data_IF_176234205876
#
_entry.id   IF_176234205876
#
_cell.length_a   1.000
_cell.length_b   1.000
_cell.length_c   1.000
_cell.angle_alpha   90.00
_cell.angle_beta   90.00
_cell.angle_gamma   90.00
#
_symmetry.space_group_name_H-M   'P 1'
#
loop_
_entity.id
_entity.type
_entity.pdbx_description
1 polymer ?
#
# COMPACT_ATOMS: atom_id res chain seq x y z
N UNK A 1 19.59 -55.36 -15.61
CA UNK A 1 19.22 -53.89 -16.24
C UNK A 1 18.09 -53.93 -15.56
N UNK A 2 18.25 -53.07 -14.92
CA UNK A 2 17.02 -52.73 -14.11
C UNK A 2 16.84 -51.29 -14.86
N UNK A 3 15.58 -51.14 -15.37
CA UNK A 3 14.91 -49.59 -15.96
C UNK A 3 14.50 -48.72 -14.31
N UNK A 4 14.88 -47.50 -14.57
CA UNK A 4 15.23 -46.42 -13.86
C UNK A 4 13.95 -45.63 -14.07
N UNK A 5 12.36 -46.34 -13.48
CA UNK A 5 10.91 -45.36 -14.04
C UNK A 5 11.52 -44.00 -13.93
N UNK A 6 11.28 -43.17 -14.59
CA UNK A 6 11.50 -41.64 -13.61
C UNK A 6 10.02 -41.46 -13.00
N UNK A 7 9.73 -41.00 -11.61
CA UNK A 7 8.95 -40.20 -10.83
C UNK A 7 8.67 -39.39 -11.27
N UNK A 8 7.47 -39.06 -11.60
CA UNK A 8 6.46 -37.87 -11.87
C UNK A 8 6.69 -37.04 -11.17
N UNK A 9 7.88 -35.98 -12.39
CA UNK A 9 8.48 -34.31 -11.84
C UNK A 9 6.65 -34.19 -11.56
N UNK A 10 6.28 -33.64 -10.37
CA UNK A 10 5.42 -32.72 -9.62
C UNK A 10 6.13 -31.34 -9.51
N UNK A 11 6.25 -30.86 -10.87
CA UNK A 11 6.51 -29.43 -10.88
C UNK A 11 5.33 -28.40 -11.11
N UNK A 12 5.29 -27.63 -10.81
CA UNK A 12 3.62 -26.77 -11.43
C UNK A 12 4.78 -26.38 -12.95
N UNK A 13 3.45 -26.38 -13.81
CA UNK A 13 4.29 -25.66 -15.71
C UNK A 13 4.49 -24.69 -15.04
N UNK A 14 6.03 -24.10 -15.51
CA UNK A 14 6.55 -22.36 -15.54
C UNK A 14 4.69 -21.77 -16.35
N UNK A 15 4.55 -20.43 -16.12
CA UNK A 15 3.95 -19.53 -16.68
C UNK A 15 4.64 -19.04 -18.15
N UNK A 16 4.24 -18.76 -19.23
CA UNK A 16 4.35 -18.32 -20.01
C UNK A 16 5.75 -17.31 -20.17
N UNK A 17 5.81 -16.21 -19.04
CA UNK A 17 6.65 -15.07 -19.12
C UNK A 17 7.81 -15.86 -18.35
N UNK A 18 7.94 -17.17 -17.45
CA UNK A 18 9.27 -17.27 -17.03
C UNK A 18 9.74 -18.34 -18.24
N UNK A 19 8.62 -19.15 -18.96
CA UNK A 19 9.35 -19.66 -19.61
C UNK A 19 10.27 -18.88 -21.22
N UNK A 20 9.48 -17.64 -21.43
CA UNK A 20 10.15 -16.49 -22.26
C UNK A 20 11.24 -16.19 -21.60
N UNK A 21 11.29 -15.58 -20.52
CA UNK A 21 12.61 -15.32 -19.75
C UNK A 21 13.70 -16.69 -19.54
N UNK A 22 13.20 -17.82 -19.39
CA UNK A 22 14.60 -18.61 -19.47
C UNK A 22 14.85 -19.17 -20.95
N UNK A 23 14.16 -18.67 -21.60
CA UNK A 23 14.50 -18.93 -23.25
C UNK A 23 15.50 -17.92 -23.38
N UNK A 24 15.32 -16.38 -23.28
CA UNK A 24 16.43 -15.80 -23.08
C UNK A 24 17.35 -15.95 -22.67
N UNK A 25 17.51 -16.58 -21.30
CA UNK A 25 18.53 -16.39 -20.48
C UNK A 25 19.51 -17.64 -21.29
N UNK A 26 18.81 -18.48 -21.50
CA UNK A 26 19.54 -19.76 -22.56
C UNK A 26 19.97 -19.48 -23.51
N UNK A 27 19.22 -18.71 -24.50
CA UNK A 27 19.85 -17.93 -25.84
C UNK A 27 20.87 -17.12 -25.66
N UNK A 28 21.32 -16.16 -24.15
CA UNK A 28 22.15 -15.39 -23.85
C UNK A 28 23.52 -16.25 -23.77
N UNK A 29 23.21 -17.52 -22.87
CA UNK A 29 24.14 -18.59 -22.84
C UNK A 29 25.22 -19.00 -24.00
N UNK A 30 24.16 -19.42 -25.33
CA UNK A 30 24.60 -19.73 -26.57
C UNK A 30 24.99 -18.37 -27.25
N UNK A 31 25.28 -17.78 -26.76
CA UNK A 31 25.57 -16.50 -27.84
C UNK A 31 24.87 -16.00 -29.13
N UNK A 32 23.51 -16.95 -28.58
CA UNK A 32 22.45 -16.31 -29.64
C UNK A 32 21.66 -15.13 -29.49
N UNK A 33 21.43 -14.18 -30.79
CA UNK A 33 20.55 -13.36 -30.13
C UNK A 33 19.17 -13.22 -29.83
N UNK A 34 18.43 -12.47 -29.06
CA UNK A 34 17.02 -12.33 -28.92
C UNK A 34 15.89 -13.56 -28.40
N UNK A 35 15.31 -13.86 -29.00
CA UNK A 35 14.36 -14.86 -28.04
C UNK A 35 13.89 -15.97 -29.86
N UNK A 36 14.12 -17.15 -29.04
CA UNK A 36 13.40 -18.38 -30.45
C UNK A 36 12.56 -17.50 -31.15
N UNK A 37 12.34 -18.22 -32.00
CA UNK A 37 11.28 -17.96 -33.41
C UNK A 37 9.76 -18.20 -32.82
N UNK A 38 9.82 -19.95 -31.97
CA UNK A 38 8.33 -20.07 -31.11
C UNK A 38 8.32 -18.70 -30.16
N UNK A 39 9.17 -18.37 -29.20
CA UNK A 39 8.85 -17.34 -27.97
C UNK A 39 8.15 -16.06 -29.02
N UNK A 40 9.06 -15.63 -30.06
CA UNK A 40 8.52 -14.69 -30.72
C UNK A 40 7.13 -14.28 -31.39
N UNK A 41 6.67 -15.44 -32.10
CA UNK A 41 5.52 -16.04 -32.45
C UNK A 41 4.47 -16.21 -31.32
N UNK A 42 4.73 -16.37 -30.14
CA UNK A 42 3.54 -16.31 -29.29
C UNK A 42 3.90 -14.88 -28.47
N UNK A 43 4.66 -14.28 -28.49
CA UNK A 43 5.04 -12.80 -28.04
C UNK A 43 3.54 -11.87 -28.83
N UNK A 44 4.22 -12.40 -30.32
CA UNK A 44 2.96 -11.56 -31.12
C UNK A 44 1.13 -11.68 -30.65
N UNK A 45 1.44 -12.99 -30.97
CA UNK A 45 -0.19 -13.42 -30.31
C UNK A 45 -0.69 -13.22 -29.09
N UNK A 46 0.15 -12.49 -28.00
CA UNK A 46 -0.53 -12.31 -27.02
C UNK A 46 -0.91 -10.85 -27.09
N UNK A 47 -0.50 -10.14 -28.17
CA UNK A 47 -1.25 -9.38 -28.11
C UNK A 47 -2.27 -8.48 -28.76
N UNK A 48 -2.29 -9.56 -29.64
CA UNK A 48 -4.29 -9.72 -30.31
C UNK A 48 -4.77 -9.81 -29.55
N UNK A 49 -4.92 -10.38 -27.87
CA UNK A 49 -5.41 -10.44 -26.70
C UNK A 49 -6.40 -9.21 -26.55
N UNK A 50 -5.59 -8.01 -26.38
CA UNK A 50 -6.69 -7.34 -25.80
C UNK A 50 -8.11 -6.54 -26.56
N UNK A 51 -8.77 -6.57 -25.03
CA UNK A 51 -10.20 -6.54 -25.78
C UNK A 51 -11.13 -8.01 -25.95
N UNK A 52 -10.04 -9.08 -26.20
CA UNK A 52 -11.16 -9.81 -26.44
C UNK A 52 -11.07 -10.79 -25.33
N UNK A 53 -12.04 -11.73 -25.75
CA UNK A 53 -12.61 -12.34 -24.62
C UNK A 53 -11.27 -13.58 -24.07
N UNK A 54 -11.12 -13.69 -22.89
CA UNK A 54 -10.46 -15.24 -22.74
C UNK A 54 -10.84 -16.35 -23.38
N UNK A 55 -9.60 -17.01 -24.21
CA UNK A 55 -10.34 -18.31 -24.74
C UNK A 55 -10.49 -17.85 -25.78
N UNK A 56 -10.80 -17.24 -26.73
CA UNK A 56 -11.48 -16.54 -28.12
C UNK A 56 -10.21 -16.50 -29.15
N UNK A 57 -8.95 -16.22 -28.31
CA UNK A 57 -7.59 -15.62 -28.97
C UNK A 57 -7.15 -16.54 -29.68
N UNK A 58 -7.15 -17.66 -30.82
CA UNK A 58 -6.82 -18.94 -30.71
C UNK A 58 -5.09 -18.62 -30.73
N UNK A 59 -4.85 -17.70 -31.03
CA UNK A 59 -2.97 -17.53 -31.17
C UNK A 59 -2.39 -17.76 -29.64
N UNK A 60 -3.35 -17.38 -28.46
CA UNK A 60 -2.85 -17.65 -27.12
C UNK A 60 -3.18 -19.04 -26.34
N UNK A 61 -3.72 -19.60 -27.40
CA UNK A 61 -4.49 -21.05 -26.48
C UNK A 61 -2.94 -21.90 -26.26
N UNK A 62 -1.94 -21.45 -26.74
CA UNK A 62 -0.75 -22.30 -25.79
C UNK A 62 0.16 -21.70 -24.77
N UNK A 63 -0.55 -20.43 -24.45
CA UNK A 63 0.48 -19.46 -23.48
C UNK A 63 -0.31 -19.73 -22.79
N UNK A 64 -1.60 -20.16 -22.37
CA UNK A 64 -2.19 -20.37 -21.01
C UNK A 64 -1.47 -21.70 -20.27
N UNK A 65 -1.61 -21.17 -18.90
CA UNK A 65 -1.38 -22.55 -18.17
C UNK A 65 -2.94 -22.73 -17.21
N UNK A 66 -3.71 -22.13 -16.66
CA UNK A 66 -4.76 -22.37 -15.99
C UNK A 66 -5.23 -23.16 -16.71
N UNK A 67 -5.42 -24.33 -16.82
CA UNK A 67 -6.03 -25.35 -17.20
C UNK A 67 -7.59 -25.19 -16.80
N UNK A 68 -8.26 -25.36 -17.54
CA UNK A 68 -10.05 -25.43 -17.83
C UNK A 68 -10.66 -26.85 -17.78
N UNK A 69 -11.16 -26.84 -16.69
CA UNK A 69 -12.05 -28.22 -17.19
C UNK A 69 -12.98 -28.41 -17.91
N UNK A 70 -13.93 -29.39 -18.35
CA UNK A 70 -15.08 -29.45 -19.10
C UNK A 70 -16.14 -28.45 -18.43
N UNK A 71 -16.34 -28.61 -17.42
CA UNK A 71 -17.82 -28.00 -16.64
C UNK A 71 -17.02 -26.84 -16.45
N UNK A 72 -15.73 -25.93 -16.31
CA UNK A 72 -15.58 -24.49 -16.50
C UNK A 72 -16.00 -24.15 -18.22
N UNK A 73 -15.32 -24.70 -19.05
CA UNK A 73 -15.77 -24.20 -20.52
C UNK A 73 -17.15 -24.43 -20.74
N UNK A 74 -18.07 -25.19 -20.45
CA UNK A 74 -19.26 -25.42 -20.55
C UNK A 74 -20.30 -24.11 -19.80
N UNK A 75 -19.24 -23.10 -18.99
CA UNK A 75 -20.13 -22.06 -17.91
C UNK A 75 -19.96 -20.74 -18.62
N UNK A 76 -20.95 -20.51 -18.33
CA UNK A 76 -21.22 -18.78 -18.81
C UNK A 76 -20.10 -17.83 -18.24
N UNK A 77 -19.47 -17.90 -17.02
CA UNK A 77 -18.69 -17.38 -16.55
C UNK A 77 -17.11 -18.41 -16.03
N UNK A 78 -15.84 -17.83 -17.08
CA UNK A 78 -15.12 -18.32 -16.77
C UNK A 78 -13.99 -17.87 -15.22
N UNK A 79 -13.32 -18.84 -14.81
CA UNK A 79 -12.45 -19.10 -13.64
C UNK A 79 -11.99 -17.34 -13.53
N UNK A 80 -11.88 -17.17 -12.25
CA UNK A 80 -11.02 -15.86 -12.09
C UNK A 80 -9.57 -16.18 -12.42
N UNK A 81 -9.00 -16.89 -12.24
CA UNK A 81 -7.57 -17.42 -12.33
C UNK A 81 -7.31 -17.50 -14.09
N UNK A 82 -7.95 -17.75 -14.78
CA UNK A 82 -8.30 -17.97 -16.26
C UNK A 82 -8.02 -16.73 -16.49
N UNK A 83 -9.33 -15.65 -16.79
CA UNK A 83 -9.42 -14.48 -17.02
C UNK A 83 -8.31 -13.86 -16.68
N UNK A 84 -7.86 -13.62 -15.50
CA UNK A 84 -6.54 -13.09 -14.81
C UNK A 84 -5.29 -13.67 -15.62
N UNK A 85 -5.13 -14.87 -16.15
CA UNK A 85 -4.04 -14.98 -16.45
C UNK A 85 -3.74 -14.97 -18.14
N UNK A 86 -4.74 -14.47 -18.63
CA UNK A 86 -5.43 -13.72 -19.54
C UNK A 86 -5.48 -12.40 -19.93
N UNK A 87 -5.65 -11.72 -19.16
CA UNK A 87 -5.28 -9.90 -18.99
C UNK A 87 -3.54 -10.14 -18.75
N UNK A 88 -2.98 -11.09 -17.70
CA UNK A 88 -1.27 -11.10 -17.50
C UNK A 88 -0.61 -11.25 -18.71
N UNK A 89 -1.12 -12.24 -19.38
CA UNK A 89 -0.82 -12.40 -20.87
C UNK A 89 -0.43 -11.40 -21.56
N UNK A 90 -1.88 -10.57 -22.21
CA UNK A 90 -1.43 -9.55 -22.92
C UNK A 90 -0.91 -8.19 -22.65
N UNK A 91 -0.72 -8.09 -20.91
CA UNK A 91 0.11 -6.94 -20.61
C UNK A 91 1.36 -7.23 -20.70
N UNK A 92 1.75 -8.45 -20.64
CA UNK A 92 3.10 -8.85 -21.18
C UNK A 92 3.55 -9.14 -22.39
N UNK A 93 2.55 -9.39 -23.36
CA UNK A 93 2.91 -9.16 -24.76
C UNK A 93 3.19 -7.61 -25.22
N UNK A 94 2.67 -6.62 -24.39
CA UNK A 94 3.15 -5.65 -24.74
C UNK A 94 4.22 -4.92 -24.07
N UNK A 95 4.50 -5.35 -22.73
CA UNK A 95 5.32 -4.78 -22.25
C UNK A 95 7.03 -5.51 -22.62
N UNK A 96 6.69 -7.09 -23.41
CA UNK A 96 7.85 -7.81 -23.84
C UNK A 96 7.82 -7.49 -25.52
N UNK A 97 8.43 -6.30 -25.83
CA UNK A 97 8.94 -5.80 -27.21
C UNK A 97 10.39 -5.99 -27.18
N UNK A 98 11.27 -6.07 -26.48
CA UNK A 98 12.63 -5.65 -26.62
C UNK A 98 13.24 -7.46 -26.51
N UNK A 99 14.39 -7.11 -26.82
CA UNK A 99 15.11 -9.32 -26.15
C UNK A 99 15.33 -9.23 -24.99
N UNK A 100 15.45 -8.15 -23.79
CA UNK A 100 15.55 -8.36 -22.37
C UNK A 100 14.33 -8.65 -21.84
N UNK A 101 14.32 -10.24 -21.21
CA UNK A 101 12.90 -10.83 -20.03
C UNK A 101 12.73 -9.30 -19.46
N UNK A 102 11.35 -8.84 -19.58
CA UNK A 102 10.49 -8.01 -19.00
C UNK A 102 9.87 -8.44 -17.74
N UNK A 103 10.19 -9.99 -17.16
CA UNK A 103 9.71 -10.69 -16.31
C UNK A 103 10.48 -11.20 -14.81
N UNK A 104 10.20 -10.17 -13.98
CA UNK A 104 11.26 -10.28 -12.94
C UNK A 104 10.69 -10.32 -12.14
N UNK A 105 10.95 -11.78 -11.16
CA UNK A 105 10.63 -11.86 -9.78
C UNK A 105 10.92 -11.38 -8.68
N UNK A 106 9.68 -10.96 -7.99
CA UNK A 106 10.29 -10.29 -6.48
C UNK A 106 9.56 -8.45 -7.35
N UNK A 107 9.66 -7.91 -8.61
CA UNK A 107 8.99 -6.30 -8.27
C UNK A 107 7.91 -6.61 -8.52
N UNK A 108 7.30 -6.40 -8.11
CA UNK A 108 5.92 -6.14 -8.06
C UNK A 108 5.23 -4.41 -8.51
N UNK A 109 4.10 -4.26 -8.44
CA UNK A 109 3.75 -3.19 -8.97
C UNK A 109 3.65 -1.83 -8.39
N UNK A 110 3.75 -1.71 -7.05
CA UNK A 110 4.21 -0.59 -6.62
C UNK A 110 5.86 -0.45 -6.41
N UNK A 111 6.73 -1.20 -6.59
CA UNK A 111 7.92 -1.61 -6.69
C UNK A 111 8.09 -0.39 -7.90
N UNK A 112 7.75 -1.50 -8.88
CA UNK A 112 7.94 -1.14 -10.34
C UNK A 112 7.27 0.69 -10.46
N UNK A 113 6.58 1.09 -9.65
CA UNK A 113 5.98 2.53 -10.26
C UNK A 113 6.79 2.92 -9.24
N UNK A 114 7.71 2.82 -8.26
CA UNK A 114 8.46 3.56 -7.19
C UNK A 114 9.70 3.75 -7.81
N UNK A 115 10.66 2.44 -9.02
CA UNK A 115 11.30 2.54 -9.61
C UNK A 115 11.04 3.58 -10.73
N UNK A 116 10.11 3.72 -11.16
CA UNK A 116 9.54 4.47 -12.40
C UNK A 116 9.51 5.95 -12.07
N UNK A 117 9.00 6.63 -11.05
CA UNK A 117 9.43 7.91 -9.92
C UNK A 117 10.73 7.87 -10.02
N UNK A 118 11.26 7.19 -9.42
CA UNK A 118 13.20 7.52 -9.66
C UNK A 118 13.58 7.61 -10.90
N UNK A 119 13.09 7.14 -11.71
CA UNK A 119 14.19 7.37 -12.90
C UNK A 119 13.54 8.81 -14.00
N UNK A 120 12.82 9.78 -13.06
CA UNK A 120 12.75 10.94 -13.45
C UNK A 120 11.98 11.23 -14.76
N UNK A 121 11.57 10.09 -15.58
CA UNK A 121 11.16 9.96 -16.94
C UNK A 121 9.80 11.21 -16.68
N UNK A 122 9.39 10.99 -15.58
CA UNK A 122 7.79 11.44 -15.69
C UNK A 122 8.03 12.38 -14.17
N UNK A 123 7.23 13.39 -14.39
CA UNK A 123 6.88 14.14 -12.83
C UNK A 123 6.06 13.62 -11.95
N UNK A 124 6.81 13.05 -10.32
CA UNK A 124 5.91 12.20 -9.71
C UNK A 124 4.65 12.15 -9.53
N UNK A 125 3.97 13.36 -9.71
CA UNK A 125 3.06 13.33 -9.07
C UNK A 125 2.25 12.52 -10.58
N UNK A 126 2.54 12.57 -11.88
CA UNK A 126 1.95 11.37 -12.95
C UNK A 126 2.40 10.26 -12.98
N UNK A 127 3.22 9.51 -12.26
CA UNK A 127 3.31 8.20 -11.57
C UNK A 127 2.31 7.71 -10.91
N UNK A 128 1.97 8.76 -9.58
CA UNK A 128 1.33 8.45 -8.65
C UNK A 128 -0.45 8.58 -8.75
N UNK A 129 -0.39 9.32 -10.21
CA UNK A 129 -2.09 9.46 -10.40
C UNK A 129 -2.23 8.03 -11.25
N UNK A 130 -1.83 7.68 -11.87
CA UNK A 130 -1.81 6.63 -12.92
C UNK A 130 -1.58 5.09 -12.04
N UNK A 131 -1.39 4.93 -10.54
CA UNK A 131 -0.95 4.16 -10.11
C UNK A 131 -2.16 4.39 -9.43
N UNK A 132 -2.71 5.76 -8.44
CA UNK A 132 -3.79 5.91 -7.96
C UNK A 132 -4.80 5.16 -9.03
N UNK A 133 -5.14 5.55 -10.04
CA UNK A 133 -6.16 5.29 -10.91
C UNK A 133 -6.33 4.10 -11.37
N UNK A 134 -5.37 3.00 -11.16
CA UNK A 134 -5.58 1.69 -11.61
C UNK A 134 -6.13 1.20 -9.90
N UNK A 135 -5.76 1.86 -8.73
CA UNK A 135 -5.61 1.32 -7.50
C UNK A 135 -7.07 1.19 -7.32
N UNK A 136 -7.91 2.32 -8.10
CA UNK A 136 -9.47 2.45 -7.75
C UNK A 136 -10.48 2.11 -8.75
N UNK A 137 -9.72 1.38 -9.51
CA UNK A 137 -10.86 0.69 -10.36
C UNK A 137 -11.56 -0.35 -10.11
N UNK A 138 -12.89 0.03 -10.61
CA UNK A 138 -14.45 -0.71 -10.20
C UNK A 138 -14.58 -2.32 -10.52
N UNK A 139 -13.35 -2.64 -10.98
CA UNK A 139 -13.86 -4.01 -11.79
C UNK A 139 -12.28 -4.19 -12.63
N UNK A 140 -11.73 -5.62 -12.85
CA UNK A 140 -10.83 -5.84 -13.21
C UNK A 140 -10.51 -5.55 -14.51
N UNK A 141 -11.75 -4.88 -15.31
CA UNK A 141 -11.50 -4.61 -17.10
C UNK A 141 -11.19 -2.99 -17.01
N UNK A 142 -11.60 -2.74 -16.28
CA UNK A 142 -11.00 -1.07 -15.90
C UNK A 142 -9.27 -1.11 -15.24
N UNK A 143 -8.95 -2.09 -14.53
CA UNK A 143 -7.94 -2.34 -13.94
C UNK A 143 -6.88 -2.66 -15.10
N UNK A 144 -7.38 -3.22 -15.92
CA UNK A 144 -6.22 -3.74 -17.23
C UNK A 144 -5.91 -2.78 -18.04
N UNK A 145 -7.16 -2.16 -18.22
CA UNK A 145 -6.90 -0.59 -19.03
C UNK A 145 -6.13 0.27 -18.33
N UNK A 146 -6.15 1.25 -16.83
CA UNK A 146 -5.45 1.24 -16.44
C UNK A 146 -3.58 0.66 -16.55
N UNK A 147 -3.49 -0.40 -16.22
CA UNK A 147 -2.23 -0.97 -16.54
C UNK A 147 -1.63 -1.04 -18.12
N UNK A 148 -2.25 -1.37 -18.85
CA UNK A 148 -2.07 -1.31 -20.22
C UNK A 148 -1.61 0.36 -20.44
N UNK A 149 -1.98 1.25 -20.11
CA UNK A 149 -1.41 2.35 -20.43
C UNK A 149 -0.17 2.63 -19.15
N UNK A 150 -0.49 2.56 -18.56
CA UNK A 150 1.06 2.34 -17.22
C UNK A 150 2.10 1.65 -17.98
N UNK A 151 2.15 -0.15 -18.92
CA UNK A 151 3.15 -0.93 -19.02
C UNK A 151 4.33 -0.21 -19.77
N UNK A 152 3.43 0.38 -20.93
CA UNK A 152 4.81 1.00 -21.89
C UNK A 152 5.41 2.31 -21.28
N UNK A 153 5.30 2.84 -20.18
CA UNK A 153 5.88 3.81 -19.28
C UNK A 153 7.40 2.94 -18.91
N UNK A 154 6.78 1.69 -17.93
CA UNK A 154 7.76 0.92 -17.43
C UNK A 154 8.38 0.08 -18.35
N UNK A 155 8.49 -0.19 -19.66
CA UNK A 155 9.02 -0.57 -20.71
C UNK A 155 9.93 0.85 -21.32
N UNK A 156 9.70 1.75 -21.65
CA UNK A 156 10.39 2.99 -21.64
C UNK A 156 11.74 3.16 -21.03
N UNK A 157 11.36 2.59 -19.41
CA UNK A 157 12.35 3.37 -18.07
C UNK A 157 12.87 1.64 -18.24
N UNK A 158 13.10 0.50 -19.17
CA UNK A 158 13.72 -0.45 -18.63
C UNK A 158 13.67 -1.15 -17.31
N UNK A 159 12.21 -1.31 -16.94
CA UNK A 159 11.60 -1.45 -15.86
C UNK A 159 10.93 -2.89 -16.04
N UNK A 160 11.39 -3.85 -15.05
CA UNK A 160 10.39 -5.12 -15.43
C UNK A 160 9.29 -5.32 -14.41
N UNK A 161 8.71 -6.51 -13.97
CA UNK A 161 7.57 -6.82 -13.74
C UNK A 161 7.55 -8.09 -13.06
N UNK A 162 7.10 -8.48 -11.66
CA UNK A 162 6.75 -10.10 -11.79
C UNK A 162 5.44 -10.27 -11.97
N UNK A 163 5.29 -10.47 -13.34
CA UNK A 163 3.89 -11.20 -13.74
C UNK A 163 3.72 -12.23 -13.24
N UNK A 164 3.60 -13.03 -12.81
CA UNK A 164 3.23 -14.32 -11.79
C UNK A 164 2.52 -14.05 -10.77
N UNK A 165 3.23 -12.28 -10.40
CA UNK A 165 2.34 -11.95 -8.76
C UNK A 165 1.20 -10.90 -9.20
N UNK A 166 1.73 -10.36 -10.35
CA UNK A 166 0.58 -9.43 -11.37
C UNK A 166 -0.74 -10.29 -11.52
N UNK A 167 -0.57 -12.01 -12.29
CA UNK A 167 -1.13 -12.76 -12.49
C UNK A 167 -2.14 -12.51 -10.62
N UNK A 168 -1.85 -12.94 -9.62
CA UNK A 168 -2.19 -13.57 -8.39
C UNK A 168 -2.83 -12.13 -8.19
N UNK A 169 -2.45 -11.04 -8.53
CA UNK A 169 -3.23 -9.61 -7.76
C UNK A 169 -4.34 -9.77 -8.57
N UNK A 170 -4.38 -9.44 -9.82
CA UNK A 170 -5.41 -9.77 -10.77
C UNK A 170 -6.71 -10.66 -10.27
N UNK A 171 -6.13 -11.96 -10.38
CA UNK A 171 -7.10 -12.50 -9.78
C UNK A 171 -8.10 -12.47 -8.73
N UNK A 172 -7.61 -11.86 -7.93
CA UNK A 172 -7.77 -11.72 -6.71
C UNK A 172 -8.79 -10.35 -6.31
N UNK A 173 -9.04 -9.76 -7.30
CA UNK A 173 -8.89 -8.28 -7.76
C UNK A 173 -10.46 -7.72 -7.10
N UNK A 174 -11.41 -8.80 -8.07
CA UNK A 174 -12.96 -8.61 -7.22
C UNK A 174 -12.87 -9.40 -6.49
N UNK A 175 -12.11 -9.79 -5.39
CA UNK A 175 -12.46 -10.67 -4.26
C UNK A 175 -12.36 -9.97 -3.01
N UNK A 176 -12.84 -10.68 -1.76
CA UNK A 176 -12.67 -10.07 -0.47
C UNK A 176 -11.19 -10.04 -0.23
N UNK A 177 -10.23 -9.65 -1.08
CA UNK A 177 -8.97 -10.13 -0.71
C UNK A 177 -8.50 -9.02 -1.80
N UNK A 178 -8.66 -8.08 -2.08
CA UNK A 178 -8.67 -7.00 -3.08
C UNK A 178 -7.70 -5.99 -2.19
N UNK A 179 -8.11 -5.98 -0.69
CA UNK A 179 -7.39 -4.88 0.56
C UNK A 179 -6.16 -4.98 0.14
N UNK A 180 -6.05 -6.31 0.18
CA UNK A 180 -4.32 -7.33 0.45
C UNK A 180 -3.34 -6.60 -0.53
N UNK A 181 -3.99 -6.59 -1.83
CA UNK A 181 -3.62 -6.11 -3.40
C UNK A 181 -3.34 -4.79 -3.20
N UNK A 182 -3.86 -4.06 -2.42
CA UNK A 182 -3.89 -2.79 -2.28
C UNK A 182 -2.78 -2.20 -1.64
N UNK A 183 -2.98 -2.61 0.06
CA UNK A 183 -1.71 -2.54 0.69
C UNK A 183 -0.27 -2.96 0.41
N UNK A 184 0.06 -3.90 -0.63
CA UNK A 184 0.87 -5.15 -1.04
C UNK A 184 1.50 -3.76 -1.63
N UNK A 185 0.74 -3.01 -2.90
CA UNK A 185 1.09 -2.06 -3.83
C UNK A 185 1.39 -0.46 -3.19
N UNK A 186 0.48 -0.30 -2.17
CA UNK A 186 0.98 0.85 -1.72
C UNK A 186 2.34 0.63 -0.62
N UNK A 187 2.49 -0.20 -0.02
CA UNK A 187 3.51 -0.80 0.94
C UNK A 187 4.76 -0.37 -0.09
N UNK A 188 4.50 -1.30 -1.17
CA UNK A 188 5.81 -0.94 -2.21
C UNK A 188 6.32 0.12 -2.89
N UNK A 189 5.03 0.73 -3.19
CA UNK A 189 5.77 2.04 -3.70
C UNK A 189 6.02 3.30 -2.94
N UNK A 190 5.36 3.47 -1.15
CA UNK A 190 5.77 3.72 0.14
C UNK A 190 7.34 3.52 0.51
N UNK A 191 8.12 2.26 -0.50
CA UNK A 191 8.99 1.63 1.14
C UNK A 191 10.14 2.81 1.15
N UNK A 192 10.70 3.58 1.95
CA UNK A 192 11.79 4.15 2.06
C UNK A 192 12.86 3.51 2.07
N UNK A 193 12.86 1.86 1.91
CA UNK A 193 14.12 1.14 2.20
C UNK A 193 14.34 0.91 0.84
N UNK A 194 13.82 1.23 -0.03
CA UNK A 194 14.54 0.91 -1.55
C UNK A 194 15.82 1.32 -1.70
N UNK A 195 16.96 0.29 -2.00
CA UNK A 195 18.28 1.04 -2.63
C UNK A 195 18.29 1.92 -3.51
N UNK A 196 18.95 3.20 -3.41
CA UNK A 196 19.36 4.50 -3.67
C UNK A 196 20.11 5.31 -2.35
N UNK A 197 21.38 5.46 -2.69
CA UNK A 197 22.16 6.14 -1.67
C UNK A 197 22.09 7.53 -2.01
N UNK A 198 21.47 8.63 -0.41
CA UNK A 198 21.17 9.67 -0.62
C UNK A 198 21.09 9.85 1.18
N UNK A 199 22.00 10.95 1.55
CA UNK A 199 22.11 11.59 2.80
C UNK A 199 20.64 12.12 3.65
N UNK A 200 19.95 12.84 2.65
CA UNK A 200 18.61 13.35 2.77
C UNK A 200 16.93 12.41 3.53
N UNK A 201 17.66 11.50 3.44
CA UNK A 201 16.37 10.19 3.78
C UNK A 201 15.71 10.33 5.36
N UNK A 202 16.77 10.96 6.38
CA UNK A 202 16.19 11.28 7.27
C UNK A 202 14.80 11.79 7.69
N UNK A 203 14.97 12.87 6.67
CA UNK A 203 13.87 13.77 7.08
C UNK A 203 12.32 13.24 6.10
N UNK A 204 12.47 12.46 5.49
CA UNK A 204 11.96 11.68 4.40
C UNK A 204 11.31 10.34 5.50
N UNK A 205 11.77 10.23 6.48
CA UNK A 205 11.25 8.92 7.58
C UNK A 205 10.86 9.53 8.67
N UNK A 206 11.14 10.66 8.87
CA UNK A 206 9.81 11.40 9.74
C UNK A 206 8.63 10.61 9.44
N UNK A 207 7.71 10.94 10.02
CA UNK A 207 5.78 10.65 10.09
C UNK A 207 5.51 11.97 9.49
N UNK A 208 4.49 11.69 8.61
CA UNK A 208 4.03 13.25 7.86
C UNK A 208 3.68 14.46 8.58
N UNK A 209 2.85 14.26 9.85
CA UNK A 209 2.84 15.10 10.71
C UNK A 209 4.00 16.06 11.12
N UNK A 210 5.15 15.51 11.10
CA UNK A 210 6.21 16.41 11.81
C UNK A 210 7.02 17.27 10.82
N UNK A 211 6.96 16.37 9.69
CA UNK A 211 7.22 17.32 8.72
C UNK A 211 6.22 18.07 7.36
N UNK A 212 5.25 18.18 8.19
CA UNK A 212 3.81 19.35 7.98
C UNK A 212 3.99 20.45 8.25
N UNK A 213 4.14 21.46 7.00
CA UNK A 213 4.16 22.81 6.80
C UNK A 213 2.94 23.51 6.23
N UNK A 214 2.14 24.28 7.67
CA UNK A 214 1.13 24.64 7.31
C UNK A 214 1.10 25.77 5.92
N UNK A 215 2.27 26.25 5.55
CA UNK A 215 2.33 27.54 4.71
C UNK A 215 2.45 26.91 3.09
N UNK A 216 2.62 25.53 3.20
CA UNK A 216 2.16 24.89 1.70
C UNK A 216 1.08 25.00 1.76
N UNK A 217 1.04 25.55 -0.69
CA UNK A 217 -0.28 25.71 -0.91
C UNK A 217 -0.97 24.25 -1.15
N UNK A 218 -0.12 23.07 -0.81
CA UNK A 218 -0.56 21.60 -1.65
C UNK A 218 -1.61 20.79 -0.52
N UNK A 219 -1.58 21.83 0.81
CA UNK A 219 -1.74 21.14 2.09
C UNK A 219 -3.35 20.78 2.07
N UNK A 220 -4.18 21.04 1.38
CA UNK A 220 -5.61 21.05 1.14
C UNK A 220 -5.70 20.18 0.80
N UNK A 221 -5.32 19.56 -0.30
CA UNK A 221 -5.30 18.22 -0.74
C UNK A 221 -4.55 17.04 -0.12
N UNK A 222 -3.49 17.38 0.93
CA UNK A 222 -2.79 15.93 1.42
C UNK A 222 -3.82 15.88 2.70
N UNK A 223 -4.04 16.71 3.15
CA UNK A 223 -5.23 16.68 4.39
C UNK A 223 -6.70 16.24 3.88
N UNK A 224 -7.18 16.50 2.54
CA UNK A 224 -7.92 15.90 2.16
C UNK A 224 -8.14 14.27 1.94
N UNK A 225 -7.05 13.87 1.44
CA UNK A 225 -5.92 12.34 1.44
C UNK A 225 -6.60 11.98 2.49
N UNK A 226 -5.60 12.29 3.78
CA UNK A 226 -5.78 11.52 5.24
C UNK A 226 -6.75 11.26 5.75
N UNK A 227 -8.25 12.52 5.56
CA UNK A 227 -9.17 12.04 5.78
C UNK A 227 -10.15 11.24 5.25
N UNK A 228 -9.74 10.91 4.02
CA UNK A 228 -10.47 9.61 3.56
C UNK A 228 -10.12 8.50 3.55
N UNK A 229 -9.11 8.36 4.52
CA UNK A 229 -8.86 7.26 5.26
C UNK A 229 -9.65 7.01 6.55
N UNK A 230 -10.52 7.58 6.88
CA UNK A 230 -11.37 7.21 8.18
C UNK A 230 -12.25 6.30 8.39
N UNK A 231 -12.06 5.48 9.11
CA UNK A 231 -13.19 3.67 9.22
C UNK A 231 -12.56 3.11 7.87
N UNK A 232 -10.90 3.53 6.98
CA UNK A 232 -11.24 1.92 5.93
C UNK A 232 -9.75 1.43 7.09
N UNK A 233 -9.60 0.12 6.02
CA UNK A 233 -8.66 -0.66 6.43
C UNK A 233 -6.84 -0.21 6.12
N UNK A 234 -6.53 0.26 6.64
CA UNK A 234 -4.92 0.79 6.58
C UNK A 234 -4.14 0.22 5.34
N UNK A 235 -3.18 0.61 4.77
CA UNK A 235 -2.87 1.04 3.88
C UNK A 235 -3.91 0.23 2.33
N UNK A 236 -5.04 0.60 2.59
CA UNK A 236 -6.42 0.08 1.34
C UNK A 236 -6.56 1.45 0.38
N UNK A 237 -6.61 2.87 1.10
CA UNK A 237 -6.56 4.13 0.58
C UNK A 237 -5.58 4.19 -0.64
N UNK A 238 -5.20 4.60 -1.52
CA UNK A 238 -4.21 4.81 -2.87
C UNK A 238 -3.69 6.32 -2.37
N UNK A 239 -5.24 7.52 -1.86
CA UNK A 239 -4.66 8.61 -2.03
C UNK A 239 -3.77 9.07 -0.72
N UNK A 240 -3.64 7.87 0.35
CA UNK A 240 -2.35 7.51 1.59
C UNK A 240 -1.28 7.17 1.44
N UNK A 241 -1.50 6.75 -0.26
CA UNK A 241 -0.10 6.13 0.14
C UNK A 241 1.19 6.45 -0.09
N UNK A 242 1.29 7.81 -0.23
CA UNK A 242 2.59 8.68 -0.03
C UNK A 242 3.05 9.46 1.30
N UNK A 243 1.85 8.83 2.29
CA UNK A 243 2.16 9.44 3.72
C UNK A 243 2.84 8.48 4.83
N UNK A 244 2.94 7.74 4.21
CA UNK A 244 3.27 5.82 5.23
C UNK A 244 4.75 6.22 5.17
N UNK A 245 5.19 5.69 6.10
CA UNK A 245 6.31 5.72 6.85
C UNK A 245 6.74 4.52 7.41
N UNK A 246 5.95 3.74 7.52
CA UNK A 246 5.96 2.40 8.13
C UNK A 246 6.86 1.72 7.70
N UNK A 247 8.09 1.08 8.22
CA UNK A 247 8.80 0.28 8.07
C UNK A 247 8.70 -0.89 8.26
N UNK A 248 8.70 -2.09 7.37
CA UNK A 248 8.35 -3.42 7.48
C UNK A 248 9.61 -4.36 6.63
N UNK A 249 9.87 -5.58 6.62
CA UNK A 249 10.65 -6.71 5.93
C UNK A 249 9.32 -6.41 4.63
N UNK A 250 10.58 -7.21 3.50
CA UNK A 250 9.98 -7.70 2.12
C UNK A 250 8.83 -8.30 2.14
N UNK A 251 9.27 -9.15 3.06
CA UNK A 251 7.36 -10.95 3.08
C UNK A 251 6.56 -10.37 3.37
N UNK A 252 6.53 -9.24 4.45
CA UNK A 252 5.67 -8.66 4.88
C UNK A 252 5.26 -7.65 4.32
N UNK A 253 5.76 -6.80 3.31
CA UNK A 253 5.41 -5.65 2.63
C UNK A 253 5.08 -6.90 1.34
N UNK A 254 5.21 -7.59 0.55
CA UNK A 254 5.03 -8.02 -0.88
C UNK A 254 3.91 -9.03 -0.40
N UNK A 255 3.48 -9.18 0.77
CA UNK A 255 2.10 -9.84 0.91
C UNK A 255 1.33 -9.12 1.22
N UNK A 256 1.13 -7.84 1.42
CA UNK A 256 0.49 -6.73 2.00
C UNK A 256 -0.06 -7.13 3.53
N UNK A 257 0.95 -7.35 4.30
CA UNK A 257 0.55 -7.48 5.53
C UNK A 257 -0.21 -6.70 6.44
N UNK A 258 -0.79 -6.55 7.28
CA UNK A 258 -1.20 -5.35 8.30
C UNK A 258 -1.30 -5.48 9.90
N UNK A 259 0.11 -4.38 9.38
CA UNK A 259 1.10 -4.51 10.95
C UNK A 259 0.22 -4.10 11.90
N UNK A 260 0.46 -3.67 13.33
CA UNK A 260 0.02 -2.90 14.55
C UNK A 260 0.94 -2.17 13.81
N UNK A 261 1.87 -1.82 13.41
CA UNK A 261 2.43 -0.23 13.58
C UNK A 261 1.89 0.11 11.90
N UNK A 262 1.56 -0.41 10.95
CA UNK A 262 0.99 0.45 9.79
C UNK A 262 -0.73 0.45 10.56
N UNK A 263 -1.53 0.08 11.36
CA UNK A 263 -2.57 0.07 11.79
C UNK A 263 -2.63 1.55 12.09
N UNK A 264 -1.40 1.96 13.26
CA UNK A 264 -1.50 2.79 13.97
C UNK A 264 -0.64 3.97 13.20
N UNK A 265 0.07 3.90 12.38
CA UNK A 265 0.13 5.28 11.63
C UNK A 265 -0.92 6.07 10.56
N UNK A 266 -1.76 4.79 9.93
CA UNK A 266 -2.65 4.97 9.25
C UNK A 266 -3.87 5.77 10.59
N UNK A 267 -4.55 5.63 11.67
CA UNK A 267 -4.84 5.77 12.76
C UNK A 267 -4.44 7.74 12.94
N UNK A 268 -3.24 7.23 13.26
CA UNK A 268 -2.99 8.58 13.82
C UNK A 268 -2.57 9.63 12.48
N UNK A 269 -2.49 8.77 11.20
CA UNK A 269 -2.61 9.92 9.84
C UNK A 269 -3.93 10.52 9.56
N UNK A 270 -5.41 9.52 9.72
CA UNK A 270 -6.29 10.02 9.78
C UNK A 270 -6.93 11.03 10.67
N UNK A 271 -6.62 10.90 12.15
CA UNK A 271 -6.37 11.65 12.96
C UNK A 271 -5.99 12.81 12.85
N UNK A 272 -4.55 13.21 12.53
CA UNK A 272 -4.08 14.34 12.53
C UNK A 272 -4.93 15.07 11.26
N UNK A 273 -5.20 14.46 10.38
CA UNK A 273 -5.65 15.11 8.63
C UNK A 273 -7.10 15.71 9.23
N UNK A 274 -8.05 15.21 10.48
CA UNK A 274 -9.30 16.16 10.67
C UNK A 274 -8.87 17.01 11.83
N UNK A 275 -7.68 16.87 12.56
CA UNK A 275 -7.47 17.99 13.45
C UNK A 275 -6.56 18.89 12.48
N UNK A 276 -6.31 19.09 11.78
CA UNK A 276 -5.40 20.21 10.96
C UNK A 276 -5.91 20.75 10.02
N UNK A 277 -7.29 20.27 10.12
CA UNK A 277 -8.34 20.60 8.83
C UNK A 277 -8.51 22.14 9.46
N UNK A 278 -8.44 23.22 8.11
CA UNK A 278 -8.71 24.88 8.69
C UNK A 278 -8.10 25.32 9.93
N UNK A 279 -6.85 24.80 10.43
CA UNK A 279 -5.80 25.00 10.73
C UNK A 279 -4.62 25.96 10.22
N UNK A 280 -4.04 27.13 11.08
CA UNK A 280 -3.27 27.96 10.29
C UNK A 280 -1.79 27.32 10.85
N UNK A 281 -1.72 26.89 12.46
CA UNK A 281 -1.03 26.31 12.98
C UNK A 281 -0.67 25.26 12.89
N UNK A 282 0.56 23.86 12.90
CA UNK A 282 1.09 22.63 12.76
C UNK A 282 0.25 22.67 14.31
N UNK A 283 -0.55 21.36 14.26
CA UNK A 283 -1.54 20.81 15.44
C UNK A 283 -0.24 19.09 16.05
N UNK A 284 0.77 19.42 15.59
CA UNK A 284 1.85 18.54 15.98
C UNK A 284 2.04 18.96 17.08
N UNK A 285 2.70 18.98 18.42
CA UNK A 285 2.96 19.60 19.59
C UNK A 285 4.10 18.42 20.24
N UNK A 286 5.13 17.94 20.01
CA UNK A 286 5.94 17.36 20.78
C UNK A 286 5.68 17.35 22.20
N UNK A 287 5.29 16.44 22.52
CA UNK A 287 5.53 16.20 24.65
C UNK A 287 3.39 16.70 25.07
N UNK A 288 2.68 16.90 24.17
CA UNK A 288 1.73 17.81 24.50
C UNK A 288 0.60 16.03 24.60
N UNK A 289 0.66 15.67 25.81
CA UNK A 289 -0.20 14.35 25.89
C UNK A 289 -1.78 14.39 25.71
N UNK A 290 -2.23 13.20 25.46
CA UNK A 290 -3.85 13.91 26.02
C UNK A 290 -4.46 14.55 26.97
N UNK A 291 -3.45 14.49 27.91
CA UNK A 291 -3.78 14.47 29.45
C UNK A 291 -3.32 16.07 29.67
N UNK A 292 -2.56 16.60 28.99
CA UNK A 292 -2.08 17.85 29.15
C UNK A 292 -2.72 18.46 28.11
N UNK A 293 -3.40 17.98 27.32
CA UNK A 293 -4.19 18.78 25.98
C UNK A 293 -5.68 19.02 27.01
N UNK A 294 -6.01 18.15 27.48
CA UNK A 294 -7.56 17.54 28.35
C UNK A 294 -7.35 18.87 29.25
N UNK A 295 -5.95 18.95 30.05
CA UNK A 295 -6.05 19.94 31.22
C UNK A 295 -6.10 21.95 30.22
N UNK A 296 -5.69 22.15 29.27
CA UNK A 296 -5.16 22.98 28.95
C UNK A 296 -6.71 23.57 28.42
N UNK A 297 -7.80 22.46 27.62
CA UNK A 297 -8.74 22.85 27.61
C UNK A 297 -9.95 22.91 28.55
N UNK A 298 -9.75 22.57 29.91
CA UNK A 298 -10.44 22.52 30.71
C UNK A 298 -10.34 24.18 31.48
N UNK A 299 -8.89 24.23 31.38
CA UNK A 299 -8.63 26.07 31.83
C UNK A 299 -9.12 26.77 31.09
N UNK A 300 -9.10 26.39 29.42
CA UNK A 300 -9.60 27.34 28.58
C UNK A 300 -11.38 27.91 28.30
N UNK A 301 -11.92 26.41 27.88
CA UNK A 301 -13.56 26.77 28.06
C UNK A 301 -14.24 26.91 29.48
N UNK A 302 -13.89 26.55 30.44
CA UNK A 302 -14.77 27.32 31.55
C UNK A 302 -15.74 26.69 31.95
N UNK A 303 -16.88 26.48 30.99
CA UNK A 303 -18.08 25.31 30.72
C UNK A 303 -17.84 24.37 29.99
N UNK A 304 -18.58 23.13 30.52
CA UNK A 304 -17.91 21.81 29.63
C UNK A 304 -17.48 21.03 30.71
N UNK A 305 -16.70 21.21 31.33
CA UNK A 305 -15.82 20.25 32.24
C UNK A 305 -17.02 18.72 32.35
N UNK A 306 -18.11 18.19 32.64
CA UNK A 306 -18.58 17.39 32.72
C UNK A 306 -18.70 16.23 30.81
N UNK A 307 -18.50 17.21 29.66
CA UNK A 307 -18.23 16.81 28.78
C UNK A 307 -16.84 16.15 28.20
N UNK A 308 -16.10 17.02 28.94
CA UNK A 308 -14.16 16.68 28.73
C UNK A 308 -14.19 15.88 29.70
N UNK A 309 -14.18 15.42 31.09
CA UNK A 309 -14.05 14.27 31.91
C UNK A 309 -14.68 13.01 30.82
N UNK A 310 -15.75 13.02 30.46
CA UNK A 310 -16.79 11.92 29.79
C UNK A 310 -15.99 11.70 28.61
N UNK A 311 -15.27 12.53 27.94
CA UNK A 311 -14.70 12.16 26.76
C UNK A 311 -13.16 11.79 27.25
N UNK A 312 -12.68 12.41 28.38
CA UNK A 312 -10.78 11.60 28.69
C UNK A 312 -11.37 10.53 29.17
N UNK A 313 -11.49 10.17 30.01
CA UNK A 313 -12.20 9.27 30.93
C UNK A 313 -12.65 7.84 29.79
N UNK A 314 -13.01 7.96 28.75
CA UNK A 314 -13.56 7.21 28.03
C UNK A 314 -12.30 6.66 27.00
N UNK A 315 -11.36 7.68 26.90
CA UNK A 315 -9.62 7.55 26.26
C UNK A 315 -8.99 6.49 27.57
N UNK A 316 -9.07 6.97 28.40
CA UNK A 316 -8.62 5.78 29.84
C UNK A 316 -9.32 5.08 30.01
N UNK A 317 -10.30 4.13 29.60
CA UNK A 317 -11.23 3.30 29.64
C UNK A 317 -11.25 2.42 28.73
N UNK A 318 -10.42 2.97 27.54
CA UNK A 318 -10.50 1.85 26.23
C UNK A 318 -9.55 1.02 26.37
N UNK A 319 -10.06 -0.21 25.77
CA UNK A 319 -9.94 -1.61 26.31
C UNK A 319 -8.70 -2.38 25.31
N UNK A 320 -9.00 -1.99 23.91
CA UNK A 320 -8.39 -2.09 23.16
C UNK A 320 -7.90 -0.55 21.94
N UNK A 321 -7.17 -0.98 20.97
CA UNK A 321 -7.03 0.10 20.10
C UNK A 321 -7.94 0.53 19.64
N UNK A 322 -8.76 -0.63 18.72
CA UNK A 322 -9.83 0.63 18.03
C UNK A 322 -11.14 1.30 18.68
N UNK A 323 -10.63 1.17 20.04
CA UNK A 323 -11.58 1.99 20.99
C UNK A 323 -11.19 2.71 21.27
N UNK A 324 -9.74 3.09 21.60
CA UNK A 324 -8.83 4.26 21.84
C UNK A 324 -9.06 4.71 21.04
N UNK A 325 -9.18 4.40 18.89
CA UNK A 325 -9.33 5.54 17.88
C UNK A 325 -10.34 6.06 17.98
N UNK A 326 -11.37 5.21 18.17
CA UNK A 326 -12.69 5.72 18.32
C UNK A 326 -12.78 7.33 19.20
N UNK A 327 -12.39 6.84 20.36
CA UNK A 327 -12.47 8.15 21.15
C UNK A 327 -11.25 9.03 20.87
N UNK A 328 -10.29 8.73 20.52
CA UNK A 328 -9.72 10.16 20.31
C UNK A 328 -10.12 10.78 19.12
N UNK A 329 -10.81 10.19 18.08
CA UNK A 329 -11.43 10.85 17.62
C UNK A 329 -12.41 12.07 17.59
N UNK A 330 -12.98 11.50 18.44
CA UNK A 330 -14.24 12.62 19.66
C UNK A 330 -13.14 13.77 20.37
N UNK A 331 -12.08 12.99 21.10
CA UNK A 331 -11.65 13.86 21.60
C UNK A 331 -10.57 14.91 20.43
N UNK A 332 -10.26 14.76 19.74
CA UNK A 332 -9.47 15.75 18.95
C UNK A 332 -10.21 16.53 18.03
N UNK A 333 -11.49 16.13 17.57
CA UNK A 333 -12.46 17.27 17.42
C UNK A 333 -13.10 18.34 18.54
N UNK A 334 -12.58 17.94 19.54
CA UNK A 334 -12.90 19.19 20.85
C UNK A 334 -12.04 20.02 20.91
N UNK A 335 -10.35 19.32 20.58
CA UNK A 335 -9.41 19.96 20.53
C UNK A 335 -9.04 20.86 19.47
N UNK A 336 -9.57 20.90 18.42
CA UNK A 336 -9.75 20.92 16.81
C UNK A 336 -10.76 22.49 17.24
N UNK A 337 -11.32 22.67 17.87
CA UNK A 337 -12.18 23.62 18.36
C UNK A 337 -11.85 24.74 19.21
N UNK A 338 -10.66 24.12 20.39
CA UNK A 338 -9.89 25.53 21.23
C UNK A 338 -8.53 25.63 20.55
N UNK A 339 -8.17 24.71 19.06
CA UNK A 339 -6.91 25.18 18.92
C UNK A 339 -6.05 24.72 19.87
N UNK A 340 -5.83 23.79 20.22
CA UNK A 340 -5.01 22.55 20.99
C UNK A 340 -4.38 21.84 20.02
N UNK A 341 -3.02 21.25 19.91
CA UNK A 341 -2.01 20.43 19.42
C UNK A 341 -1.97 19.53 20.37
N UNK A 342 -1.68 18.27 19.73
CA UNK A 342 -1.23 17.20 20.54
C UNK A 342 -0.09 16.39 19.44
N UNK A 343 0.54 15.29 20.96
CA UNK A 343 1.74 14.85 20.53
C UNK A 343 1.17 14.16 19.59
N UNK A 344 1.46 13.83 18.02
CA UNK A 344 1.39 12.36 17.20
C UNK A 344 2.12 11.48 17.12
N UNK A 345 3.59 12.01 17.84
CA UNK A 345 4.47 10.49 17.94
C UNK A 345 3.86 9.59 19.38
N UNK A 346 3.80 10.32 20.57
CA UNK A 346 2.84 9.43 21.45
C UNK A 346 1.73 8.86 20.93
N UNK A 347 0.42 9.45 20.48
CA UNK A 347 -0.50 8.70 19.89
C UNK A 347 0.09 7.84 18.61
N UNK A 348 0.67 7.82 18.22
CA UNK A 348 1.07 6.92 16.58
C UNK A 348 1.42 5.54 18.18
N UNK A 349 2.37 5.79 18.92
CA UNK A 349 2.93 4.81 19.57
C UNK A 349 1.93 4.14 20.58
N UNK A 350 1.08 4.75 21.69
CA UNK A 350 -0.21 4.22 22.10
C UNK A 350 -1.15 3.61 21.36
N UNK A 351 -1.82 3.77 20.29
CA UNK A 351 -2.26 3.01 19.46
C UNK A 351 -1.58 1.77 18.63
N UNK A 352 -0.31 1.77 18.70
CA UNK A 352 0.47 0.43 18.56
C UNK A 352 0.79 -0.63 19.83
N UNK A 353 1.25 0.07 20.63
CA UNK A 353 1.18 -1.00 21.88
C UNK A 353 -0.12 -0.83 23.08
N UNK A 354 -0.94 -0.17 22.43
CA UNK A 354 -2.05 -0.04 23.74
C UNK A 354 -2.62 -1.73 23.85
N UNK A 355 -2.88 -2.89 23.29
CA UNK A 355 -3.09 -3.92 23.49
C UNK A 355 -2.32 -4.67 22.58
N UNK A 356 -1.03 -4.41 22.47
CA UNK A 356 -0.31 -5.25 22.50
C UNK A 356 -0.02 -6.53 23.03
N UNK A 357 0.05 -8.40 22.81
CA UNK A 357 0.04 -9.16 23.70
C UNK A 357 1.41 -9.10 24.16
N UNK A 358 2.80 -8.74 23.12
CA UNK A 358 4.53 -8.31 23.85
C UNK A 358 4.30 -7.60 24.52
N UNK A 359 3.65 -6.57 25.29
CA UNK A 359 4.16 -5.41 25.80
C UNK A 359 2.41 -5.63 26.54
N UNK A 360 2.08 -6.28 27.67
CA UNK A 360 0.81 -6.21 28.21
C UNK A 360 0.65 -4.86 29.19
N UNK A 361 1.95 -4.24 29.33
CA UNK A 361 2.02 -3.40 31.07
C UNK A 361 1.70 -2.15 30.18
N UNK A 362 1.86 -1.51 28.61
CA UNK A 362 1.77 -0.26 27.64
C UNK A 362 0.99 0.23 28.35
N UNK A 363 -0.62 -0.42 27.98
CA UNK A 363 -1.75 0.65 28.34
C UNK A 363 -1.83 0.80 29.80
N UNK A 364 -1.68 0.53 30.60
CA UNK A 364 -1.63 0.92 32.06
C UNK A 364 -0.82 2.16 32.03
N UNK A 365 0.61 2.33 31.59
CA UNK A 365 1.75 3.20 31.90
C UNK A 365 1.19 4.38 30.56
N UNK A 366 0.26 4.54 29.66
CA UNK A 366 -0.34 5.34 28.95
C UNK A 366 -1.53 6.21 30.04
N UNK A 367 -2.08 5.41 30.12
CA UNK A 367 -3.54 5.55 31.25
C UNK A 367 -2.15 6.55 32.56
N UNK A 368 -1.80 6.11 33.04
CA UNK A 368 -1.24 6.25 34.10
C UNK A 368 -0.28 7.90 33.69
N UNK A 369 0.65 7.48 32.49
CA UNK A 369 0.82 8.76 32.79
C UNK A 369 -0.19 10.27 31.50
N UNK A 370 -1.29 10.13 30.87
CA UNK A 370 -2.26 10.74 30.51
C UNK A 370 -2.96 11.26 31.85
N UNK A 371 -3.44 10.37 32.86
CA UNK A 371 -4.02 11.03 34.23
C UNK A 371 -3.03 11.92 34.89
N UNK A 372 -2.18 11.58 34.66
CA UNK A 372 -0.62 12.71 36.20
C UNK A 372 -0.76 13.78 34.88
N UNK A 373 -0.56 13.56 33.72
CA UNK A 373 -0.10 15.00 33.41
C UNK A 373 -2.00 15.99 33.17
N UNK A 374 -3.06 14.95 33.35
CA UNK A 374 -3.92 16.07 33.82
C UNK A 374 -4.21 16.36 34.97
N UNK A 375 -3.88 15.67 36.05
CA UNK A 375 -3.86 16.72 37.01
C UNK A 375 -2.79 17.32 37.69
N UNK A 376 -1.41 17.58 37.04
CA UNK A 376 -0.60 17.80 36.96
C UNK A 376 -0.23 19.20 36.46
N UNK A 377 -0.73 20.40 36.28
CA UNK A 377 -1.09 21.54 35.58
C UNK A 377 0.61 22.03 35.27
N UNK A 378 0.82 21.36 34.30
CA UNK A 378 2.05 22.29 33.92
C UNK A 378 2.33 23.62 33.92
N UNK A 379 2.87 23.83 35.09
CA UNK A 379 3.85 24.85 35.03
C UNK A 379 5.13 24.70 33.76
N UNK A 380 4.86 25.91 32.53
CA UNK A 380 5.75 25.59 31.83
C UNK A 380 7.11 26.47 32.05
N UNK A 381 8.08 25.98 32.54
CA UNK A 381 9.24 26.71 32.80
C UNK A 381 9.70 27.08 31.17
N UNK A 382 9.35 28.27 30.87
CA UNK A 382 10.11 29.47 30.23
C UNK A 382 11.61 29.58 30.70
N UNK A 383 12.30 28.98 29.65
CA UNK A 383 13.76 29.40 29.41
C UNK A 383 14.54 28.71 28.10
#
# INVERSE_FOLDING_TARGET
MSASVGGPRTGRRAYFWEEAADDRRTRAREGRPGFSENITRMLRGLRDGIGNEPGTVAAMRYAHRVELTDAERASDRLPAPYVAEHAALTLFGRHQQGAEPVHRPGTGLGRACQALRRAETLSESAVERRLIAAATAQDLHELVQHLYRLVPLLRQSGIGLDYTRLMHDLATWEGPHQGRVLRSWGLQYGDPSAPGDAPDRQAETLPYWARFDPDRPENGGQLAALRSGAGREAGTVPAMWPYYTTRMPSELRDKGALTRDLVAEHTALTLFGRHQQGRSRAVHVPGNSPGTAARLLQVRSGSGEEALERRFGALLTSTDTGELAMHLRGFVTMLSRADIGLDYDLLRTALRTWDDPELPYAQGRFRDHWDRDFRVGTMSTNS
#
